data_IF_057523251471
#
_entry.id   IF_057523251471
#
_cell.length_a   1.000
_cell.length_b   1.000
_cell.length_c   1.000
_cell.angle_alpha   90.00
_cell.angle_beta   90.00
_cell.angle_gamma   90.00
#
_symmetry.space_group_name_H-M   'P 1'
#
loop_
_entity.id
_entity.type
_entity.pdbx_description
1 polymer ?
#
# COMPACT_ATOMS: atom_id res chain seq x y z
N UNK A 1 -0.56 21.47 1.17
CA UNK A 1 -0.69 20.50 0.40
C UNK A 1 -1.67 19.82 1.08
N UNK A 2 -2.73 18.78 1.00
CA UNK A 2 -3.38 18.07 1.33
C UNK A 2 -3.06 16.45 0.96
N UNK A 3 -2.06 16.03 2.37
CA UNK A 3 -1.73 14.79 2.26
C UNK A 3 -2.37 13.55 2.17
N UNK A 4 -2.55 12.98 0.27
CA UNK A 4 -3.55 12.26 0.48
C UNK A 4 -2.95 10.81 0.80
N UNK A 5 -3.26 10.43 2.22
CA UNK A 5 -3.35 9.75 2.68
C UNK A 5 -4.50 8.51 2.65
N UNK A 6 -4.48 7.30 2.37
CA UNK A 6 -5.60 6.03 2.66
C UNK A 6 -4.58 5.12 3.49
N UNK A 7 -5.60 4.46 4.72
CA UNK A 7 -5.66 3.84 5.04
C UNK A 7 -6.56 2.51 4.90
N UNK A 8 -6.36 1.69 4.43
CA UNK A 8 -7.13 0.12 4.37
C UNK A 8 -6.57 -0.98 5.16
N UNK A 9 -7.53 -1.44 5.80
CA UNK A 9 -7.40 -2.62 6.35
C UNK A 9 -6.41 -3.87 5.54
N UNK A 10 -7.38 -4.40 4.32
CA UNK A 10 -6.67 -4.92 3.06
C UNK A 10 -5.94 -4.71 2.22
N UNK A 11 -6.37 -4.83 1.18
CA UNK A 11 -6.23 -4.72 0.02
C UNK A 11 -7.78 -4.06 -0.65
N UNK A 12 -7.18 -2.81 -1.62
CA UNK A 12 -8.85 -1.63 -2.83
C UNK A 12 -9.16 -2.90 -3.19
N UNK A 13 -8.58 -4.25 -3.66
CA UNK A 13 -9.65 -5.42 -4.03
C UNK A 13 -10.33 -6.25 -3.89
N UNK A 14 -10.62 -6.37 -1.98
CA UNK A 14 -10.98 -7.20 -1.39
C UNK A 14 -10.18 -7.73 -0.03
N UNK A 15 -11.89 -7.58 0.68
CA UNK A 15 -11.41 -7.96 2.21
C UNK A 15 -10.22 -9.10 2.40
N UNK A 16 -10.40 -10.39 1.50
CA UNK A 16 -9.41 -11.21 1.87
C UNK A 16 -7.86 -10.66 0.93
N UNK A 17 -7.85 -9.96 0.43
CA UNK A 17 -6.41 -9.59 -0.71
C UNK A 17 -5.73 -8.72 0.46
N UNK A 18 -4.27 -8.88 0.44
CA UNK A 18 -3.43 -8.75 1.33
C UNK A 18 -2.14 -8.29 0.93
N UNK A 19 -1.64 -6.81 0.59
CA UNK A 19 -0.47 -6.05 -0.05
C UNK A 19 0.83 -6.97 1.59
N UNK A 20 1.58 -6.92 0.55
CA UNK A 20 2.90 -7.57 0.97
C UNK A 20 4.43 -7.29 0.32
N UNK A 21 5.84 -6.98 0.93
CA UNK A 21 6.81 -6.65 0.76
C UNK A 21 6.71 -7.70 -0.91
N UNK A 22 6.19 -9.15 -1.09
CA UNK A 22 6.46 -9.93 -2.82
C UNK A 22 5.22 -9.03 -3.55
N UNK A 23 4.71 -8.62 -3.26
CA UNK A 23 3.28 -7.87 -3.87
C UNK A 23 4.01 -7.01 -5.02
N UNK A 24 3.58 -7.99 -6.34
CA UNK A 24 4.21 -7.23 -7.55
C UNK A 24 4.54 -5.35 -7.60
N UNK A 25 5.44 -4.76 -7.72
CA UNK A 25 5.68 -3.12 -8.27
C UNK A 25 4.37 -2.70 -8.97
N UNK A 26 4.10 -3.89 -10.02
CA UNK A 26 3.40 -2.44 -10.80
C UNK A 26 1.79 -2.38 -10.05
N UNK A 27 1.50 -4.03 -9.67
CA UNK A 27 0.27 -3.64 -9.12
C UNK A 27 -0.13 -3.09 -7.84
N UNK A 28 1.48 -2.94 -7.05
CA UNK A 28 1.63 -1.50 -5.59
C UNK A 28 1.24 -0.16 -6.61
N UNK A 29 1.83 -0.47 -7.78
CA UNK A 29 1.46 1.03 -8.48
C UNK A 29 0.17 1.59 -8.64
N UNK A 30 -0.47 0.35 -9.15
CA UNK A 30 -1.74 0.43 -9.75
C UNK A 30 -2.79 0.79 -8.58
N UNK A 31 -2.29 0.12 -7.81
CA UNK A 31 -3.39 0.48 -6.11
C UNK A 31 -3.08 2.32 -6.26
N UNK A 32 -2.12 2.54 -6.18
CA UNK A 32 -1.79 4.22 -5.66
C UNK A 32 -2.22 5.49 -6.84
N UNK A 33 -2.54 4.53 -7.89
CA UNK A 33 -2.93 5.48 -9.18
C UNK A 33 -4.40 5.56 -9.08
N UNK A 34 -5.35 4.17 -8.63
CA UNK A 34 -6.80 4.52 -9.04
C UNK A 34 -7.35 5.21 -7.25
N UNK A 35 -6.87 5.28 -6.55
CA UNK A 35 -6.88 6.09 -5.84
C UNK A 35 -6.34 7.18 -5.21
N UNK A 36 -6.05 8.28 -6.37
CA UNK A 36 -4.88 9.20 -6.58
C UNK A 36 -4.01 9.70 -5.71
N UNK A 37 -3.96 8.97 -4.38
CA UNK A 37 -3.47 8.82 -3.08
C UNK A 37 -1.81 8.97 -2.87
N UNK A 38 -1.12 9.85 -2.08
CA UNK A 38 0.28 9.42 -2.37
C UNK A 38 1.04 8.72 -1.26
N UNK A 39 0.10 8.50 -0.33
CA UNK A 39 0.77 7.91 0.95
C UNK A 39 -0.63 6.17 1.25
N UNK A 40 -0.37 5.17 0.58
CA UNK A 40 -1.66 3.89 1.09
C UNK A 40 -0.76 3.02 2.56
N UNK A 41 -1.29 2.91 3.19
CA UNK A 41 -1.07 2.65 4.64
C UNK A 41 -2.44 1.10 4.58
N UNK A 42 -1.77 0.00 4.90
CA UNK A 42 -2.24 -1.39 4.82
C UNK A 42 -1.82 -2.21 5.84
N UNK A 43 -2.55 -2.94 6.54
CA UNK A 43 -2.33 -3.70 7.73
C UNK A 43 -2.50 -4.91 7.73
N UNK A 44 -3.27 -5.60 6.98
CA UNK A 44 -3.68 -7.18 6.68
C UNK A 44 -3.16 -8.12 6.84
N UNK A 45 -1.64 -7.81 5.90
CA UNK A 45 -0.29 -8.97 6.33
C UNK A 45 -0.01 -8.21 7.41
N UNK A 46 0.08 -7.55 8.14
CA UNK A 46 0.86 -7.89 9.65
C UNK A 46 1.99 -7.10 9.69
N UNK A 47 2.61 -7.11 8.09
CA UNK A 47 4.25 -7.04 7.81
C UNK A 47 4.37 -5.70 8.30
N UNK A 48 5.30 -5.04 8.92
CA UNK A 48 5.74 -3.85 8.47
C UNK A 48 6.81 -3.42 7.63
N UNK A 49 6.44 -2.90 6.44
CA UNK A 49 6.96 -2.46 5.31
C UNK A 49 7.00 -1.33 4.35
N UNK A 50 8.13 -0.58 3.38
CA UNK A 50 7.85 0.72 3.02
C UNK A 50 8.12 0.15 1.66
N UNK A 51 7.45 0.30 0.54
CA UNK A 51 7.60 0.49 -0.95
C UNK A 51 7.50 1.95 -1.12
N UNK A 52 8.50 2.33 -1.94
CA UNK A 52 8.32 4.07 -2.18
C UNK A 52 9.02 4.00 -3.47
N UNK A 53 7.88 5.05 -4.71
CA UNK A 53 7.96 5.22 -6.02
C UNK A 53 8.74 6.50 -5.99
N UNK A 54 10.28 6.79 -6.53
CA UNK A 54 10.86 7.75 -6.37
C UNK A 54 10.91 9.04 -7.05
N UNK A 55 10.45 8.09 -8.84
CA UNK A 55 9.93 8.47 -9.84
C UNK A 55 9.98 8.25 -10.77
N UNK A 56 8.85 8.60 -12.33
CA UNK A 56 9.02 7.81 -12.94
C UNK A 56 7.20 8.27 -14.07
N UNK A 57 7.49 7.80 -15.26
CA UNK A 57 6.41 8.34 -16.06
C UNK A 57 5.86 6.68 -16.40
N UNK A 58 4.45 6.59 -16.09
CA UNK A 58 3.58 5.16 -16.82
C UNK A 58 3.30 5.61 -17.63
N UNK A 59 3.43 4.82 -19.08
CA UNK A 59 2.92 4.97 -20.40
C UNK A 59 1.59 3.84 -20.59
N UNK A 60 0.46 4.34 -20.77
CA UNK A 60 -0.64 3.11 -21.20
C UNK A 60 -1.28 3.26 -22.21
N UNK A 61 -1.15 2.38 -23.36
CA UNK A 61 -2.02 2.26 -24.43
C UNK A 61 -2.93 1.29 -24.55
N UNK A 62 -3.83 2.19 -25.20
CA UNK A 62 -4.88 0.97 -26.10
C UNK A 62 -4.97 1.35 -27.09
N UNK A 63 -5.14 -0.08 -27.46
CA UNK A 63 -5.02 -0.89 -28.96
C UNK A 63 -6.08 -1.54 -29.31
N UNK A 64 -7.39 -0.84 -30.17
CA UNK A 64 -8.54 -0.80 -30.37
C UNK A 64 -8.56 -1.31 -32.15
N UNK A 65 -9.78 -2.16 -32.16
CA UNK A 65 -9.72 -2.15 -33.80
C UNK A 65 -10.47 -1.05 -34.47
N UNK A 66 -10.27 -0.14 -35.36
CA UNK A 66 -10.82 1.06 -35.90
C UNK A 66 -12.02 0.94 -36.58
N UNK A 67 -12.67 1.82 -36.93
CA UNK A 67 -14.31 1.82 -37.17
C UNK A 67 -14.20 1.12 -38.88
N UNK A 68 -12.97 1.34 -39.53
CA UNK A 68 -12.95 0.59 -40.81
C UNK A 68 -11.97 -0.79 -40.79
N UNK A 69 -12.91 -1.73 -41.47
CA UNK A 69 -12.38 -2.81 -41.97
C UNK A 69 -10.71 -2.74 -42.21
N UNK A 70 -9.66 -3.67 -40.88
CA UNK A 70 -8.68 -3.58 -41.44
C UNK A 70 -7.40 -2.52 -40.48
N UNK A 71 -8.06 -1.43 -39.66
CA UNK A 71 -7.83 -0.41 -39.28
C UNK A 71 -7.48 -0.70 -37.69
N UNK A 72 -5.98 -0.59 -37.60
CA UNK A 72 -5.86 -0.67 -35.94
C UNK A 72 -5.42 0.54 -35.43
N UNK A 73 -6.46 1.41 -34.31
CA UNK A 73 -6.09 2.54 -33.63
C UNK A 73 -5.37 2.41 -32.27
N UNK A 74 -4.56 3.10 -32.09
CA UNK A 74 -3.98 3.05 -30.50
C UNK A 74 -4.07 4.32 -29.87
N UNK A 75 -4.49 4.26 -28.93
CA UNK A 75 -4.66 5.70 -27.57
C UNK A 75 -3.52 5.58 -27.01
N UNK A 76 -3.08 6.54 -26.90
CA UNK A 76 -1.34 6.66 -25.51
C UNK A 76 -1.86 7.27 -24.76
N UNK A 77 -1.69 7.41 -23.32
CA UNK A 77 -1.83 8.20 -22.33
C UNK A 77 -0.26 8.27 -21.48
N UNK A 78 0.13 9.27 -21.02
CA UNK A 78 1.23 9.53 -20.26
C UNK A 78 1.26 9.86 -19.08
N UNK A 79 1.11 9.40 -18.27
CA UNK A 79 1.29 9.91 -16.36
C UNK A 79 2.36 9.59 -15.92
N UNK A 80 3.13 11.27 -15.63
CA UNK A 80 3.76 11.39 -15.23
C UNK A 80 3.99 11.55 -13.21
N UNK A 81 4.48 10.47 -12.82
CA UNK A 81 5.07 10.55 -11.30
C UNK A 81 5.83 11.83 -10.82
N UNK A 82 5.46 13.06 -10.16
CA UNK A 82 6.09 14.14 -9.80
C UNK A 82 6.12 14.19 -8.50
N UNK A 83 5.48 13.58 -7.73
CA UNK A 83 5.16 13.22 -6.25
C UNK A 83 5.60 11.70 -5.83
N UNK A 84 6.56 11.74 -4.60
CA UNK A 84 6.85 10.89 -4.02
C UNK A 84 5.78 9.81 -3.41
N UNK A 85 5.86 8.70 -3.83
CA UNK A 85 4.80 7.62 -3.79
C UNK A 85 4.86 6.56 -2.93
N UNK A 86 4.23 6.16 -1.89
CA UNK A 86 4.60 5.37 -0.86
C UNK A 86 3.23 4.33 -0.38
N UNK A 87 3.67 2.96 -0.40
CA UNK A 87 2.61 1.90 0.20
C UNK A 87 3.58 1.74 1.11
N UNK A 88 3.12 1.47 2.69
CA UNK A 88 2.96 1.20 3.80
C UNK A 88 2.47 0.17 4.87
N UNK A 89 3.35 -0.92 4.74
CA UNK A 89 2.65 -1.79 5.91
C UNK A 89 2.96 -1.99 7.64
N UNK A 90 1.77 -1.40 7.72
CA UNK A 90 2.21 -0.80 9.29
C UNK A 90 2.12 -1.77 10.34
N UNK A 91 2.71 -2.79 10.23
CA UNK A 91 3.01 -3.75 10.67
C UNK A 91 1.43 -4.70 11.95
N UNK A 92 1.61 -4.86 13.28
CA UNK A 92 1.18 -5.50 13.73
C UNK A 92 1.03 -5.38 14.87
N UNK A 93 -0.20 -5.27 16.04
CA UNK A 93 -0.57 -5.48 17.54
C UNK A 93 -0.82 -6.52 17.95
N UNK A 94 -0.24 -7.56 19.01
CA UNK A 94 -0.50 -8.32 19.22
C UNK A 94 -1.28 -9.41 18.56
N UNK A 95 -0.92 -9.99 17.45
CA UNK A 95 -0.60 -11.00 16.46
C UNK A 95 0.43 -12.38 16.67
N UNK A 96 1.30 -11.39 17.75
CA UNK A 96 2.31 -11.94 18.03
C UNK A 96 2.40 -11.80 19.84
N UNK A 97 1.97 -12.64 20.92
CA UNK A 97 2.13 -12.34 21.87
C UNK A 97 3.51 -11.69 22.34
N UNK A 98 3.32 -10.72 23.25
CA UNK A 98 4.56 -10.30 23.40
C UNK A 98 5.20 -9.36 22.84
N UNK A 99 4.76 -9.13 21.09
CA UNK A 99 5.87 -8.00 20.24
C UNK A 99 4.90 -7.62 20.21
N UNK A 100 4.69 -5.75 19.45
CA UNK A 100 3.91 -5.10 18.51
C UNK A 100 4.92 -4.25 17.86
N UNK A 101 4.53 -4.06 16.74
CA UNK A 101 5.19 -3.46 15.65
C UNK A 101 4.18 -2.69 15.10
N UNK A 102 4.35 -1.05 15.24
CA UNK A 102 3.67 -0.43 14.96
C UNK A 102 4.45 1.30 13.33
N UNK A 103 3.83 1.64 13.22
CA UNK A 103 4.12 2.91 12.56
C UNK A 103 4.20 4.07 12.76
N UNK A 104 5.29 5.11 12.81
CA UNK A 104 5.26 6.42 12.90
C UNK A 104 4.88 7.01 11.68
N UNK A 105 4.39 7.74 11.31
CA UNK A 105 4.72 8.54 10.11
C UNK A 105 4.16 10.26 10.22
N UNK A 106 5.46 10.88 9.60
CA UNK A 106 5.35 12.20 10.24
C UNK A 106 4.98 13.32 8.94
N UNK A 107 3.60 14.03 8.63
CA UNK A 107 3.33 14.72 7.62
C UNK A 107 3.61 15.52 6.67
N UNK A 108 4.56 16.34 8.10
CA UNK A 108 5.56 17.62 7.76
C UNK A 108 6.84 17.23 6.86
N UNK A 109 7.58 15.91 6.95
CA UNK A 109 8.46 15.39 5.90
C UNK A 109 8.23 14.17 5.45
N UNK A 110 6.55 13.60 4.85
CA UNK A 110 6.13 12.42 4.67
C UNK A 110 7.93 10.93 4.92
N UNK A 111 8.13 11.37 6.19
CA UNK A 111 8.65 10.06 6.72
C UNK A 111 8.46 9.27 7.74
N UNK A 112 8.54 7.95 7.30
CA UNK A 112 7.91 6.82 7.81
C UNK A 112 9.09 5.75 8.72
N UNK A 113 8.65 5.33 9.93
CA UNK A 113 9.58 4.80 10.73
C UNK A 113 8.68 3.22 11.67
N UNK A 114 9.27 2.83 11.29
CA UNK A 114 8.70 1.58 12.13
C UNK A 114 9.21 1.36 13.61
N UNK A 115 8.20 1.01 14.58
CA UNK A 115 8.61 0.75 15.98
C UNK A 115 8.49 -0.55 16.48
N UNK A 116 8.99 -1.53 17.33
CA UNK A 116 8.72 -2.67 18.09
C UNK A 116 8.78 -2.26 19.23
N UNK A 117 7.38 -2.91 20.30
CA UNK A 117 7.49 -2.92 21.57
C UNK A 117 7.57 -4.30 21.83
N UNK A 118 8.41 -4.44 22.92
CA UNK A 118 8.23 -5.72 23.80
C UNK A 118 7.35 -5.73 24.90
N UNK A 119 5.97 -6.45 24.96
CA UNK A 119 5.33 -6.58 26.08
C UNK A 119 5.42 -7.92 26.97
N UNK A 120 4.44 -7.66 28.02
CA UNK A 120 4.35 -8.72 29.16
C UNK A 120 3.14 -9.68 28.54
N UNK A 121 3.25 -10.74 28.45
CA UNK A 121 1.91 -11.88 27.81
C UNK A 121 1.15 -11.57 29.19
N UNK A 122 -0.07 -11.35 28.98
CA UNK A 122 -1.55 -11.04 29.91
C UNK A 122 -1.54 -13.29 29.90
N UNK A 123 -0.97 -13.75 30.86
CA UNK A 123 -1.38 -14.97 31.30
C UNK A 123 -2.60 -14.81 31.41
N UNK A 124 -3.71 -15.28 30.48
CA UNK A 124 -4.96 -15.53 31.03
C UNK A 124 -5.20 -16.50 32.65
N UNK A 125 -5.79 -15.83 33.79
CA UNK A 125 -5.26 -16.86 34.55
C UNK A 125 -7.48 -17.46 34.62
N UNK A 126 -6.78 -18.56 34.22
CA UNK A 126 -8.51 -19.33 33.99
C UNK A 126 -8.57 -19.90 35.29
N UNK A 127 -9.22 -19.23 35.99
CA UNK A 127 -9.64 -19.75 37.41
C UNK A 127 -10.63 -20.95 37.46
N UNK A 128 -9.71 -22.06 38.64
CA UNK A 128 -9.86 -22.96 38.19
C UNK A 128 -11.53 -23.70 38.87
N UNK A 129 -12.08 -24.57 37.86
CA UNK A 129 -13.86 -24.82 37.77
C UNK A 129 -13.26 -25.20 39.60
#
# INVERSE_FOLDING_TARGET
SELDCLLIHGSTLGVSDKLTPDTPPIQMLDRLMRFGVNNLFCGRSGLAFKYQLENGSVNSGVTKLGAEVGTIETTSSTQTLTTPRQVIGVGNVGSLPGNATYTLYNPNTNKVSFRTVVYEKNVEKRLPL
#
